data_IF_832870712809
#
_entry.id   IF_832870712809
#
_cell.length_a   1.000
_cell.length_b   1.000
_cell.length_c   1.000
_cell.angle_alpha   90.00
_cell.angle_beta   90.00
_cell.angle_gamma   90.00
#
_symmetry.space_group_name_H-M   'P 1'
#
loop_
_entity.id
_entity.type
_entity.pdbx_description
1 polymer ?
#
# COMPACT_ATOMS: atom_id res chain seq x y z
N UNK A 1 -70.05 -9.01 -64.25
CA UNK A 1 -69.71 -8.63 -62.61
C UNK A 1 -69.30 -9.38 -61.55
N UNK A 2 -67.95 -10.02 -61.34
CA UNK A 2 -67.27 -10.23 -60.32
C UNK A 2 -66.50 -10.10 -59.65
N UNK A 3 -67.13 -9.22 -58.19
CA UNK A 3 -65.64 -8.69 -57.24
C UNK A 3 -64.59 -9.88 -56.70
N UNK A 4 -63.30 -9.25 -56.65
CA UNK A 4 -62.57 -9.69 -56.48
C UNK A 4 -61.66 -9.09 -55.33
N UNK A 5 -61.99 -9.80 -54.28
CA UNK A 5 -61.71 -9.37 -52.83
C UNK A 5 -60.01 -9.67 -52.49
N UNK A 6 -58.92 -8.76 -51.79
CA UNK A 6 -58.12 -8.85 -51.77
C UNK A 6 -57.70 -8.96 -50.58
N UNK A 7 -57.02 -9.99 -50.27
CA UNK A 7 -56.86 -10.76 -48.37
C UNK A 7 -55.73 -10.09 -48.12
N UNK A 8 -55.07 -9.09 -47.54
CA UNK A 8 -53.85 -8.23 -46.77
C UNK A 8 -53.23 -8.87 -46.14
N UNK A 9 -52.46 -10.63 -46.20
CA UNK A 9 -51.59 -11.25 -44.86
C UNK A 9 -50.51 -10.12 -44.31
N UNK A 10 -50.88 -9.38 -43.13
CA UNK A 10 -49.69 -8.90 -42.31
C UNK A 10 -49.16 -10.06 -41.75
N UNK A 11 -47.53 -9.73 -42.86
CA UNK A 11 -46.34 -10.22 -42.19
C UNK A 11 -45.64 -9.45 -40.50
N UNK A 12 -45.77 -10.26 -39.59
CA UNK A 12 -44.87 -9.33 -38.33
C UNK A 12 -43.67 -9.57 -38.81
N UNK A 13 -43.03 -8.55 -38.00
CA UNK A 13 -41.58 -8.60 -38.40
C UNK A 13 -40.90 -9.39 -37.03
N UNK A 14 -40.69 -10.26 -36.93
CA UNK A 14 -39.91 -10.88 -35.67
C UNK A 14 -38.42 -10.26 -35.73
N UNK A 15 -38.65 -9.57 -34.70
CA UNK A 15 -37.44 -9.08 -34.05
C UNK A 15 -36.11 -9.96 -34.08
N UNK A 16 -35.36 -9.70 -34.56
CA UNK A 16 -34.02 -10.75 -34.39
C UNK A 16 -33.20 -9.26 -33.40
N UNK A 17 -33.57 -9.10 -32.19
CA UNK A 17 -32.74 -8.62 -31.49
C UNK A 17 -32.02 -8.97 -30.45
N UNK A 18 -32.08 -10.62 -30.45
CA UNK A 18 -31.71 -11.43 -29.21
C UNK A 18 -30.29 -11.64 -29.37
N UNK A 19 -29.29 -11.96 -29.63
CA UNK A 19 -28.17 -12.26 -30.25
C UNK A 19 -27.01 -11.39 -29.83
N UNK A 20 -26.94 -9.85 -30.09
CA UNK A 20 -26.28 -8.85 -29.66
C UNK A 20 -25.93 -8.19 -28.53
N UNK A 21 -26.97 -8.22 -27.53
CA UNK A 21 -26.73 -8.02 -26.44
C UNK A 21 -25.77 -8.94 -25.33
N UNK A 22 -26.36 -10.36 -25.99
CA UNK A 22 -25.47 -11.20 -24.67
C UNK A 22 -23.72 -11.53 -25.17
N UNK A 23 -23.67 -10.69 -26.41
CA UNK A 23 -21.89 -10.79 -26.82
C UNK A 23 -21.54 -9.47 -26.06
N UNK A 24 -22.05 -8.55 -26.36
CA UNK A 24 -21.44 -6.98 -25.67
C UNK A 24 -21.82 -7.38 -23.98
N UNK A 25 -22.37 -8.39 -23.86
CA UNK A 25 -21.94 -8.70 -22.19
C UNK A 25 -21.10 -9.37 -21.60
N UNK A 26 -20.63 -10.07 -22.26
CA UNK A 26 -19.62 -11.40 -22.38
C UNK A 26 -18.19 -10.19 -22.58
N UNK A 27 -18.22 -9.23 -23.30
CA UNK A 27 -16.95 -8.16 -23.50
C UNK A 27 -16.66 -7.17 -22.20
N UNK A 28 -17.85 -7.35 -21.25
CA UNK A 28 -17.38 -6.44 -20.18
C UNK A 28 -17.19 -6.90 -18.65
N UNK A 29 -16.66 -8.47 -18.63
CA UNK A 29 -16.06 -9.23 -17.86
C UNK A 29 -14.24 -9.03 -17.91
N UNK A 30 -14.04 -7.56 -18.11
CA UNK A 30 -12.68 -7.18 -18.29
C UNK A 30 -12.02 -8.16 -16.82
N UNK A 31 -11.49 -8.87 -16.83
CA UNK A 31 -10.64 -10.01 -16.26
C UNK A 31 -10.00 -8.95 -15.56
N UNK A 32 -9.36 -8.51 -14.53
CA UNK A 32 -8.06 -7.60 -13.70
C UNK A 32 -6.98 -8.78 -14.26
N UNK A 33 -6.00 -8.55 -14.74
CA UNK A 33 -5.31 -9.42 -15.50
C UNK A 33 -3.50 -8.75 -14.16
N UNK A 34 -3.32 -9.77 -13.68
CA UNK A 34 -2.07 -9.44 -13.09
C UNK A 34 -0.85 -8.69 -14.25
N UNK A 35 -0.06 -8.03 -13.98
CA UNK A 35 1.02 -8.29 -14.86
C UNK A 35 1.62 -9.87 -15.59
N UNK A 36 2.88 -10.36 -15.81
CA UNK A 36 2.91 -11.93 -15.89
C UNK A 36 2.51 -12.28 -14.66
N UNK A 37 2.06 -13.69 -14.48
CA UNK A 37 1.45 -14.36 -12.79
C UNK A 37 3.30 -14.60 -12.44
N UNK A 38 4.20 -15.11 -13.28
CA UNK A 38 4.68 -16.08 -13.59
C UNK A 38 6.29 -15.37 -13.85
N UNK A 39 7.39 -15.10 -12.83
CA UNK A 39 8.97 -14.97 -14.27
C UNK A 39 9.10 -15.84 -15.48
N UNK A 40 8.89 -17.03 -15.39
CA UNK A 40 8.77 -18.35 -16.39
C UNK A 40 7.68 -18.68 -16.49
N UNK A 41 7.20 -19.23 -17.49
CA UNK A 41 6.48 -20.54 -17.68
C UNK A 41 7.41 -21.96 -17.50
N UNK A 42 6.96 -22.66 -16.18
CA UNK A 42 7.46 -23.76 -16.23
C UNK A 42 9.06 -23.76 -16.75
N UNK A 43 9.69 -22.56 -15.97
CA UNK A 43 11.18 -22.66 -15.97
C UNK A 43 11.83 -22.38 -17.68
N UNK A 44 11.05 -21.90 -18.41
CA UNK A 44 11.70 -21.39 -20.33
C UNK A 44 12.32 -20.08 -19.72
N UNK A 45 13.37 -20.59 -20.74
CA UNK A 45 13.71 -18.58 -20.93
C UNK A 45 13.71 -18.09 -22.22
N UNK A 46 12.39 -18.20 -22.11
CA UNK A 46 11.74 -17.03 -23.51
C UNK A 46 10.29 -16.65 -23.56
N UNK A 47 9.81 -16.84 -21.95
CA UNK A 47 8.48 -16.16 -21.63
C UNK A 47 9.05 -14.96 -20.46
N UNK A 48 7.48 -14.26 -20.29
CA UNK A 48 8.02 -13.41 -19.05
C UNK A 48 8.68 -12.71 -18.98
N UNK A 49 9.25 -12.45 -17.49
CA UNK A 49 10.57 -11.79 -17.25
C UNK A 49 11.60 -12.40 -17.79
N UNK A 50 11.76 -13.62 -18.12
CA UNK A 50 13.27 -14.67 -18.80
C UNK A 50 13.48 -14.20 -20.04
N UNK A 51 12.77 -13.63 -20.99
CA UNK A 51 12.48 -13.16 -22.04
C UNK A 51 14.00 -11.86 -22.20
N UNK A 52 13.70 -11.11 -21.34
CA UNK A 52 14.47 -9.95 -21.60
C UNK A 52 15.69 -10.35 -20.46
N UNK A 53 15.71 -10.99 -19.08
CA UNK A 53 16.53 -10.97 -18.26
C UNK A 53 17.21 -12.26 -17.38
N UNK A 54 16.83 -12.54 -18.82
CA UNK A 54 17.42 -14.60 -19.15
C UNK A 54 16.93 -15.64 -17.78
N UNK A 55 17.80 -16.85 -17.92
CA UNK A 55 17.56 -17.43 -16.65
C UNK A 55 17.67 -17.15 -15.64
N UNK A 56 16.99 -16.88 -14.42
CA UNK A 56 16.90 -17.02 -13.32
C UNK A 56 18.27 -17.27 -12.75
N UNK A 57 18.74 -18.68 -12.47
CA UNK A 57 20.14 -19.07 -12.22
C UNK A 57 20.77 -18.88 -13.28
N UNK A 58 21.14 -18.16 -14.32
CA UNK A 58 22.35 -18.05 -15.13
C UNK A 58 23.40 -17.41 -14.28
N UNK A 59 24.45 -17.87 -14.08
CA UNK A 59 25.42 -16.62 -14.04
C UNK A 59 26.08 -15.83 -14.98
N UNK A 60 26.57 -14.32 -14.48
CA UNK A 60 27.15 -13.03 -15.08
C UNK A 60 25.45 -12.46 -15.36
N UNK A 61 24.89 -12.33 -14.33
CA UNK A 61 23.83 -10.75 -14.93
C UNK A 61 24.20 -10.16 -14.61
N UNK A 62 23.95 -9.34 -15.83
CA UNK A 62 24.58 -7.44 -16.21
C UNK A 62 23.32 -6.95 -16.19
N UNK A 63 23.08 -6.09 -15.03
CA UNK A 63 21.95 -5.17 -14.85
C UNK A 63 21.10 -4.14 -15.74
N UNK A 64 20.31 -4.05 -16.57
CA UNK A 64 19.83 -3.64 -17.37
C UNK A 64 19.40 -2.12 -17.56
N UNK A 65 19.54 -2.22 -15.94
CA UNK A 65 19.39 -0.40 -15.47
C UNK A 65 21.04 0.64 -15.48
N UNK A 66 21.92 -0.27 -14.63
CA UNK A 66 23.40 0.37 -14.81
C UNK A 66 24.31 -0.13 -15.40
N UNK A 67 24.00 -1.68 -16.14
CA UNK A 67 25.24 -2.37 -16.84
C UNK A 67 26.21 -2.92 -15.65
N UNK A 68 25.91 -3.05 -14.63
CA UNK A 68 26.79 -2.92 -13.24
C UNK A 68 26.54 -5.28 -13.89
N UNK A 69 27.66 -5.86 -13.57
CA UNK A 69 27.74 -7.06 -13.47
C UNK A 69 27.07 -7.25 -12.02
N UNK A 70 26.95 -8.66 -11.97
CA UNK A 70 26.11 -9.14 -10.57
C UNK A 70 27.20 -10.57 -10.24
N UNK A 71 27.76 -10.04 -9.10
CA UNK A 71 28.76 -11.80 -8.63
C UNK A 71 28.30 -13.15 -8.55
N UNK A 72 26.64 -13.29 -8.67
CA UNK A 72 26.11 -14.19 -8.37
C UNK A 72 24.90 -14.30 -9.59
N UNK A 73 23.84 -15.23 -9.40
CA UNK A 73 22.70 -15.02 -10.23
C UNK A 73 21.94 -14.73 -9.70
N UNK A 74 20.32 -13.90 -10.80
CA UNK A 74 19.80 -13.58 -9.99
C UNK A 74 18.86 -14.31 -8.89
N UNK A 75 18.79 -15.31 -9.10
CA UNK A 75 18.06 -16.08 -7.60
C UNK A 75 19.16 -16.55 -6.64
N UNK A 76 20.16 -16.57 -6.67
CA UNK A 76 21.23 -16.60 -5.64
C UNK A 76 21.98 -15.23 -5.17
N UNK A 77 21.24 -14.47 -5.24
CA UNK A 77 21.14 -13.17 -4.98
C UNK A 77 20.21 -13.24 -3.71
N UNK A 78 19.04 -13.03 -4.38
CA UNK A 78 17.67 -13.03 -3.21
C UNK A 78 17.73 -14.13 -2.37
N UNK A 79 18.11 -15.58 -2.67
CA UNK A 79 18.24 -16.37 -1.86
C UNK A 79 19.06 -16.59 -0.83
N UNK A 80 20.80 -15.97 -1.36
CA UNK A 80 21.49 -16.34 -0.04
C UNK A 80 21.67 -14.72 0.62
N UNK A 81 21.82 -13.68 0.09
CA UNK A 81 22.31 -12.52 0.29
C UNK A 81 21.05 -11.81 1.07
N UNK A 82 19.76 -11.55 0.45
CA UNK A 82 18.38 -11.41 0.89
C UNK A 82 17.81 -12.15 2.19
N UNK A 83 17.31 -13.29 1.65
CA UNK A 83 16.15 -13.90 2.31
C UNK A 83 17.04 -15.22 3.01
N UNK A 84 18.23 -15.73 3.23
CA UNK A 84 18.99 -16.52 4.05
C UNK A 84 18.30 -18.06 3.44
N UNK A 85 17.80 -18.18 2.62
CA UNK A 85 17.34 -19.17 2.18
C UNK A 85 15.66 -19.89 2.54
N UNK A 86 14.94 -19.10 2.42
CA UNK A 86 13.77 -18.62 2.51
C UNK A 86 13.08 -18.92 1.42
N UNK A 87 12.59 -20.06 0.77
CA UNK A 87 12.60 -20.34 -0.13
C UNK A 87 10.65 -19.82 -0.34
N UNK A 88 10.27 -20.22 1.02
CA UNK A 88 8.89 -19.37 0.74
C UNK A 88 8.53 -18.13 0.59
N UNK A 89 9.18 -17.63 0.61
CA UNK A 89 9.13 -15.96 0.06
C UNK A 89 8.44 -15.82 -1.43
N UNK A 90 9.05 -16.61 -1.75
CA UNK A 90 8.67 -16.55 -3.84
C UNK A 90 8.15 -17.81 -3.69
N UNK A 91 8.43 -19.02 -3.42
CA UNK A 91 7.30 -20.22 -3.96
C UNK A 91 6.46 -20.34 -3.27
N UNK A 92 5.55 -21.16 -3.91
CA UNK A 92 3.98 -21.90 -3.53
C UNK A 92 4.10 -23.10 -3.66
N UNK A 93 3.42 -24.31 -2.17
CA UNK A 93 2.71 -25.74 -3.08
C UNK A 93 3.97 -26.66 -3.04
N UNK A 94 5.03 -26.18 -2.15
CA UNK A 94 6.30 -27.03 -2.45
C UNK A 94 7.05 -27.34 -3.56
N UNK A 95 6.91 -26.41 -4.56
CA UNK A 95 7.11 -26.43 -5.93
C UNK A 95 8.37 -25.39 -6.05
N UNK A 96 9.42 -25.30 -7.07
CA UNK A 96 10.86 -24.14 -7.29
C UNK A 96 10.07 -23.43 -8.24
N UNK A 97 9.03 -24.19 -8.96
CA UNK A 97 9.03 -23.89 -10.14
C UNK A 97 6.70 -23.75 -10.86
N UNK A 98 6.55 -22.78 -11.34
CA UNK A 98 6.50 -21.48 -11.40
C UNK A 98 7.04 -20.14 -10.27
N UNK A 99 7.89 -19.54 -10.13
CA UNK A 99 7.97 -18.56 -8.90
C UNK A 99 7.01 -17.40 -9.13
N UNK A 100 6.20 -17.38 -8.89
CA UNK A 100 4.88 -16.42 -8.63
C UNK A 100 5.45 -14.43 -8.80
N UNK A 101 5.04 -14.13 -9.23
CA UNK A 101 5.16 -12.51 -8.80
C UNK A 101 4.34 -11.77 -7.82
N UNK A 102 2.87 -11.81 -7.76
CA UNK A 102 1.99 -11.50 -6.71
C UNK A 102 1.47 -12.93 -5.77
N UNK A 103 2.19 -13.57 -5.41
CA UNK A 103 1.40 -14.75 -4.29
C UNK A 103 3.05 -16.11 -3.89
N UNK A 104 2.96 -16.35 -2.78
CA UNK A 104 3.96 -17.19 -2.28
C UNK A 104 3.26 -17.82 -0.96
N UNK A 105 3.66 -18.75 -0.55
CA UNK A 105 3.62 -19.40 0.89
C UNK A 105 3.44 -18.66 1.82
N UNK A 106 4.50 -17.29 2.09
CA UNK A 106 5.21 -16.46 2.97
C UNK A 106 6.20 -16.96 3.92
N UNK A 107 6.93 -16.06 3.69
CA UNK A 107 8.32 -16.77 4.34
C UNK A 107 8.53 -16.40 5.97
N UNK A 108 9.45 -16.15 6.86
CA UNK A 108 9.56 -16.58 8.10
C UNK A 108 9.45 -14.93 8.32
N UNK A 109 8.29 -14.66 9.00
CA UNK A 109 7.46 -13.93 9.65
C UNK A 109 7.14 -12.54 7.95
N UNK A 110 7.20 -13.40 6.80
CA UNK A 110 7.35 -12.67 5.47
C UNK A 110 6.08 -12.86 5.11
N UNK A 111 4.99 -12.13 4.81
CA UNK A 111 3.65 -12.01 4.40
C UNK A 111 3.44 -12.69 2.67
N UNK A 112 2.67 -13.36 2.41
CA UNK A 112 2.62 -14.33 0.64
C UNK A 112 2.47 -13.40 -0.49
N UNK A 113 3.26 -12.40 -0.49
CA UNK A 113 3.48 -11.20 -1.45
C UNK A 113 4.06 -12.15 -3.11
N UNK A 114 5.19 -12.76 -2.38
CA UNK A 114 6.19 -12.91 -3.67
C UNK A 114 7.28 -11.74 -3.87
N UNK A 115 7.52 -11.86 -5.13
CA UNK A 115 8.01 -11.00 -5.99
C UNK A 115 7.74 -9.10 -5.58
N UNK A 116 6.39 -9.02 -5.66
CA UNK A 116 5.71 -7.79 -5.59
C UNK A 116 6.41 -6.85 -4.17
N UNK A 117 6.64 -8.40 -3.23
CA UNK A 117 7.03 -7.94 -1.56
C UNK A 117 7.40 -6.79 -1.58
N UNK A 118 9.03 -6.87 -2.42
CA UNK A 118 9.72 -5.75 -2.48
C UNK A 118 9.60 -5.16 -3.83
N UNK A 119 8.76 -5.19 -4.74
CA UNK A 119 8.78 -4.62 -6.06
C UNK A 119 7.58 -4.04 -5.94
N UNK A 120 6.61 -3.81 -5.01
CA UNK A 120 5.41 -3.31 -5.27
C UNK A 120 5.07 -2.69 -4.17
N UNK A 121 3.78 -1.97 -4.34
CA UNK A 121 3.08 -1.41 -2.57
C UNK A 121 1.68 -1.57 -2.55
N UNK A 122 1.37 -1.63 -1.23
CA UNK A 122 -0.30 -1.83 -1.52
C UNK A 122 -1.19 -1.03 -1.88
N UNK A 123 -0.79 0.70 -1.58
CA UNK A 123 -1.23 1.90 -2.16
C UNK A 123 -0.93 2.09 -3.60
N UNK A 124 -0.03 1.46 -4.17
CA UNK A 124 -0.79 1.42 -6.30
C UNK A 124 -1.79 0.61 -6.41
N UNK A 125 -2.38 -0.78 -5.48
CA UNK A 125 -3.60 -1.51 -6.04
C UNK A 125 -4.63 -0.88 -6.54
N UNK A 126 -5.57 -1.66 -6.57
CA UNK A 126 -7.02 -1.17 -7.21
C UNK A 126 -7.69 -2.23 -7.20
N UNK A 127 -7.51 -3.77 -5.80
CA UNK A 127 -8.50 -4.56 -5.44
C UNK A 127 -7.70 -5.10 -4.59
N UNK A 128 -8.31 -6.28 -4.70
CA UNK A 128 -7.89 -7.76 -3.66
C UNK A 128 -6.88 -8.36 -3.80
N UNK A 129 -6.19 -9.09 -2.82
CA UNK A 129 -4.47 -9.10 -3.01
C UNK A 129 -3.81 -8.19 -3.39
N UNK A 130 -2.77 -8.87 -3.89
CA UNK A 130 -1.76 -7.92 -4.78
C UNK A 130 -1.90 -7.50 -6.07
N UNK A 131 -3.16 -7.15 -6.15
CA UNK A 131 -3.78 -6.42 -7.70
C UNK A 131 -3.16 -5.40 -7.70
N UNK A 132 -2.88 -5.09 -9.13
CA UNK A 132 -2.53 -3.37 -9.36
C UNK A 132 -0.78 -3.33 -8.84
N UNK A 133 -0.60 -3.87 -7.74
CA UNK A 133 0.96 -3.82 -7.23
C UNK A 133 1.74 -3.91 -8.37
N UNK A 134 3.07 -2.78 -7.90
CA UNK A 134 4.26 -2.83 -8.65
C UNK A 134 4.07 -2.23 -10.45
N UNK A 135 3.15 -1.08 -10.03
CA UNK A 135 2.57 0.17 -11.24
C UNK A 135 3.79 0.56 -11.58
N UNK A 136 4.95 0.80 -10.19
CA UNK A 136 6.13 1.64 -10.86
C UNK A 136 6.82 0.71 -11.34
N UNK A 137 7.12 -0.63 -10.57
CA UNK A 137 8.18 -1.70 -11.79
C UNK A 137 7.66 -1.72 -13.19
N UNK A 138 6.10 -1.42 -14.04
CA UNK A 138 5.93 -1.59 -14.92
C UNK A 138 6.08 -0.18 -15.75
N UNK A 139 5.78 0.78 -14.85
CA UNK A 139 6.35 1.96 -15.71
C UNK A 139 7.60 2.58 -16.00
N UNK A 140 8.98 1.76 -15.04
CA UNK A 140 10.41 1.48 -15.25
C UNK A 140 10.69 0.75 -17.02
N UNK A 141 9.78 -0.30 -17.36
CA UNK A 141 9.54 -0.83 -18.18
C UNK A 141 8.74 -0.36 -19.29
N UNK A 142 8.38 0.83 -19.15
CA UNK A 142 7.18 1.65 -20.11
C UNK A 142 8.46 2.41 -20.43
N UNK A 143 8.62 3.27 -19.41
CA UNK A 143 10.17 4.10 -19.92
C UNK A 143 10.86 3.67 -20.53
N UNK A 144 11.55 2.06 -20.58
CA UNK A 144 12.76 1.57 -21.02
C UNK A 144 11.83 1.14 -22.50
N UNK A 145 10.52 1.23 -23.33
CA UNK A 145 10.24 0.46 -24.43
C UNK A 145 9.48 -0.48 -24.11
N UNK A 146 9.44 -1.57 -23.13
CA UNK A 146 8.67 -2.56 -23.19
C UNK A 146 7.09 -2.57 -22.77
N UNK A 147 6.05 -2.24 -23.28
CA UNK A 147 4.94 -1.82 -23.63
C UNK A 147 4.05 -2.72 -23.56
N UNK A 148 4.31 -4.19 -23.00
CA UNK A 148 3.21 -5.36 -23.16
C UNK A 148 2.26 -5.42 -21.81
N UNK A 149 2.50 -4.81 -20.88
CA UNK A 149 1.96 -4.43 -19.93
C UNK A 149 0.73 -3.39 -19.91
N UNK A 150 0.51 -2.72 -21.15
CA UNK A 150 0.01 -1.73 -21.17
C UNK A 150 -1.48 -2.31 -21.64
N UNK A 151 -1.26 -3.06 -22.20
CA UNK A 151 -2.76 -3.92 -22.96
C UNK A 151 -3.95 -4.17 -22.27
N UNK A 152 -3.03 -4.47 -20.90
CA UNK A 152 -3.93 -4.84 -19.91
C UNK A 152 -3.89 -3.99 -18.63
N UNK A 153 -2.75 -3.32 -18.53
CA UNK A 153 -2.69 -2.48 -17.13
C UNK A 153 -2.29 -0.56 -17.87
N UNK A 154 -3.63 -0.26 -17.63
CA UNK A 154 -3.22 0.97 -18.14
C UNK A 154 -2.21 1.69 -17.47
N UNK A 155 -2.05 2.06 -16.51
CA UNK A 155 -1.40 2.46 -14.77
C UNK A 155 0.16 2.29 -15.04
N UNK A 156 0.62 0.98 -16.18
CA UNK A 156 1.98 0.93 -16.95
C UNK A 156 2.47 2.20 -17.64
N UNK A 157 1.17 2.83 -18.32
CA UNK A 157 1.64 4.05 -18.78
C UNK A 157 1.80 5.35 -17.92
N UNK A 158 2.52 5.94 -17.65
CA UNK A 158 3.32 7.26 -16.16
C UNK A 158 2.34 8.44 -16.84
N UNK A 159 1.25 8.33 -18.12
CA UNK A 159 0.32 9.30 -18.22
C UNK A 159 -1.07 9.20 -17.43
N UNK A 160 -1.07 7.60 -17.01
CA UNK A 160 -2.66 7.52 -16.43
C UNK A 160 -2.23 6.71 -15.30
N UNK A 161 -1.52 6.81 -14.43
CA UNK A 161 -1.34 6.54 -13.07
C UNK A 161 0.06 7.28 -12.79
N UNK A 162 -0.10 8.03 -11.43
CA UNK A 162 1.66 8.52 -10.76
C UNK A 162 1.17 7.41 -9.50
N UNK A 163 2.33 6.44 -9.40
CA UNK A 163 2.35 5.95 -8.48
C UNK A 163 2.63 6.40 -7.16
N UNK A 164 2.25 5.42 -5.86
CA UNK A 164 3.17 6.47 -4.34
C UNK A 164 4.34 6.68 -4.40
N UNK A 165 4.87 7.58 -4.25
CA UNK A 165 6.43 7.74 -3.85
C UNK A 165 7.36 7.49 -3.47
N UNK A 166 8.81 7.34 -3.77
CA UNK A 166 9.49 6.31 -3.44
C UNK A 166 9.69 6.24 -1.71
N UNK A 167 9.77 7.23 -1.35
CA UNK A 167 9.56 7.26 0.83
C UNK A 167 8.48 6.01 0.98
N UNK A 168 7.44 5.89 0.58
CA UNK A 168 6.13 4.50 0.73
C UNK A 168 7.15 3.18 0.38
N UNK A 169 7.21 2.84 1.80
CA UNK A 169 7.67 1.53 2.04
C UNK A 169 6.77 -0.04 0.94
N UNK A 170 7.90 -0.40 0.22
CA UNK A 170 7.17 -1.75 0.04
C UNK A 170 6.72 -3.02 1.50
N UNK A 171 6.04 -3.81 1.05
CA UNK A 171 5.50 -3.98 2.05
C UNK A 171 6.39 -5.37 2.94
N UNK A 172 7.67 -6.08 2.06
CA UNK A 172 8.76 -6.85 2.85
C UNK A 172 9.91 -5.36 3.42
N UNK A 173 9.99 -4.21 2.59
CA UNK A 173 10.92 -2.85 3.45
C UNK A 173 10.36 -2.85 5.19
N UNK A 174 8.84 -2.48 4.81
CA UNK A 174 8.00 -2.70 6.10
C UNK A 174 7.88 -3.23 7.01
N UNK A 175 7.93 -4.78 6.81
CA UNK A 175 7.97 -5.50 7.57
C UNK A 175 9.21 -6.77 7.02
N UNK A 176 10.22 -7.02 7.56
CA UNK A 176 11.23 -7.52 6.57
C UNK A 176 11.39 -9.03 7.26
N UNK A 177 10.74 -9.73 8.12
CA UNK A 177 10.50 -10.64 8.71
C UNK A 177 11.89 -10.93 9.85
N UNK A 178 11.96 -12.21 10.26
CA UNK A 178 12.90 -12.70 10.62
C UNK A 178 14.09 -13.14 10.21
N UNK A 179 15.11 -12.71 10.61
CA UNK A 179 16.61 -13.18 10.13
C UNK A 179 17.12 -13.54 9.03
N UNK A 180 16.40 -12.38 7.93
CA UNK A 180 16.39 -11.82 6.44
C UNK A 180 17.27 -10.54 6.63
N UNK A 181 18.11 -10.38 5.22
CA UNK A 181 19.18 -9.06 5.25
C UNK A 181 18.49 -8.41 3.72
N UNK A 182 17.30 -7.98 3.87
CA UNK A 182 16.33 -7.33 2.87
C UNK A 182 16.43 -5.72 2.96
N UNK A 183 16.07 -4.69 2.01
CA UNK A 183 15.91 -3.48 1.83
C UNK A 183 14.93 -3.13 3.07
N UNK A 184 15.26 -2.19 4.00
CA UNK A 184 14.24 -1.88 4.82
C UNK A 184 13.94 -0.17 4.76
N UNK A 185 15.06 0.38 3.71
CA UNK A 185 14.40 2.46 3.44
C UNK A 185 14.78 2.09 1.41
N UNK A 186 13.54 2.68 0.83
CA UNK A 186 13.65 2.51 -0.52
C UNK A 186 14.86 3.89 -1.26
N UNK A 187 15.18 4.89 -0.28
CA UNK A 187 15.60 6.13 -0.27
C UNK A 187 17.24 6.27 -0.57
N UNK A 188 17.34 4.79 0.01
CA UNK A 188 18.71 4.38 0.02
C UNK A 188 19.94 5.09 0.47
N UNK A 189 19.62 5.71 1.59
CA UNK A 189 20.18 6.98 2.24
C UNK A 189 22.16 6.61 2.30
N UNK A 190 23.19 7.60 2.14
CA UNK A 190 24.39 7.74 2.54
C UNK A 190 24.12 7.63 4.01
N UNK A 191 25.63 7.03 4.44
CA UNK A 191 26.44 6.48 3.76
C UNK A 191 26.29 5.08 3.58
N UNK A 192 24.83 4.46 4.26
CA UNK A 192 24.56 3.15 4.66
C UNK A 192 24.40 2.43 3.22
N UNK A 193 23.76 2.93 2.40
CA UNK A 193 22.80 2.94 1.39
C UNK A 193 21.85 0.87 1.35
N UNK A 194 20.82 1.81 2.26
CA UNK A 194 19.93 0.50 2.68
C UNK A 194 19.90 -0.61 1.40
N UNK A 195 19.88 -0.24 0.18
CA UNK A 195 19.29 -0.88 -0.69
C UNK A 195 19.92 -1.13 -1.47
N UNK A 196 21.43 -0.95 -1.55
CA UNK A 196 22.65 -1.90 -2.17
C UNK A 196 22.86 -2.77 -1.73
N UNK A 197 21.76 -3.60 -2.60
CA UNK A 197 21.90 -5.05 -2.49
C UNK A 197 22.87 -5.45 -3.65
N UNK A 198 23.41 -6.74 -4.07
CA UNK A 198 23.89 -6.90 -5.62
C UNK A 198 22.51 -7.08 -5.93
N UNK A 199 22.41 -5.47 -6.25
CA UNK A 199 21.56 -4.84 -7.00
C UNK A 199 22.50 -3.67 -7.94
N UNK A 200 21.68 -2.35 -8.79
CA UNK A 200 22.43 -1.36 -8.96
C UNK A 200 23.33 -0.46 -7.74
N UNK A 201 24.58 0.48 -8.03
CA UNK A 201 25.05 1.26 -6.97
C UNK A 201 23.62 2.20 -6.86
N UNK A 202 22.90 2.52 -7.41
CA UNK A 202 21.34 3.02 -7.68
C UNK A 202 21.12 2.06 -6.86
N UNK A 203 19.83 2.66 -6.03
CA UNK A 203 18.77 2.02 -5.53
C UNK A 203 17.30 1.15 -6.67
N UNK A 204 16.40 1.33 -6.49
CA UNK A 204 15.31 0.45 -6.99
C UNK A 204 14.55 1.86 -7.14
N UNK A 205 14.19 2.38 -8.28
CA UNK A 205 12.73 3.26 -8.75
C UNK A 205 11.48 2.77 -8.73
N UNK A 206 11.33 2.61 -7.18
CA UNK A 206 9.77 1.84 -6.43
C UNK A 206 8.85 2.55 -7.30
N UNK A 207 8.48 3.60 -7.37
CA UNK A 207 7.87 4.48 -7.90
C UNK A 207 7.57 4.25 -9.62
N UNK A 208 8.65 4.58 -10.45
CA UNK A 208 8.80 4.40 -11.64
C UNK A 208 8.92 5.78 -12.69
N UNK A 209 9.25 6.63 -11.58
CA UNK A 209 8.83 8.15 -12.12
C UNK A 209 10.64 8.48 -13.31
N UNK A 210 11.31 7.40 -13.00
CA UNK A 210 13.00 7.25 -13.37
C UNK A 210 13.70 8.36 -12.43
N UNK A 211 13.97 8.14 -10.92
CA UNK A 211 14.21 8.96 -10.27
C UNK A 211 14.40 8.17 -9.26
N UNK A 212 16.02 8.15 -8.39
CA UNK A 212 16.51 7.02 -7.57
C UNK A 212 17.03 7.47 -6.18
N UNK A 213 16.98 7.15 -5.33
CA UNK A 213 17.77 7.23 -3.99
C UNK A 213 17.37 8.55 -3.72
N UNK A 214 18.35 9.45 -2.45
CA UNK A 214 18.44 10.88 -2.35
C UNK A 214 18.27 12.02 -3.24
N UNK A 215 18.50 11.13 -4.21
CA UNK A 215 18.07 12.26 -5.71
C UNK A 215 16.55 12.06 -6.31
N UNK A 216 15.85 11.35 -5.40
CA UNK A 216 14.19 11.16 -5.79
C UNK A 216 13.78 12.73 -4.90
N UNK A 217 12.86 13.43 -5.53
CA UNK A 217 12.06 13.93 -4.66
C UNK A 217 11.04 13.94 -3.51
N UNK A 218 10.49 12.31 -3.83
CA UNK A 218 10.09 11.76 -2.68
C UNK A 218 10.47 11.14 -1.61
N UNK A 219 12.08 11.28 -2.13
CA UNK A 219 13.05 11.21 -0.77
C UNK A 219 13.83 12.14 -0.23
N UNK A 220 13.40 13.16 -0.63
CA UNK A 220 13.59 14.44 0.05
C UNK A 220 12.30 14.42 0.80
N UNK A 221 11.62 14.74 0.68
CA UNK A 221 10.19 14.91 1.74
C UNK A 221 10.50 14.38 2.92
N UNK A 222 10.37 15.16 3.91
CA UNK A 222 10.72 15.04 5.72
C UNK A 222 9.53 14.26 4.93
N UNK A 223 9.33 13.58 6.25
CA UNK A 223 8.52 11.85 5.91
C UNK A 223 6.92 12.63 6.86
N UNK A 224 6.45 12.91 6.18
CA UNK A 224 4.87 13.18 6.64
C UNK A 224 4.41 12.38 7.73
N UNK A 225 4.18 13.67 8.90
CA UNK A 225 3.38 13.49 10.38
C UNK A 225 2.34 13.08 10.05
N UNK A 226 1.55 12.19 11.61
CA UNK A 226 0.66 12.21 11.27
C UNK A 226 -0.62 13.69 11.82
N UNK A 227 -1.62 12.99 10.64
CA UNK A 227 -2.75 14.58 10.67
C UNK A 227 -3.47 14.81 11.69
N UNK A 228 -4.49 15.29 11.66
CA UNK A 228 -5.74 15.84 12.26
C UNK A 228 -6.51 14.61 12.40
N UNK A 229 -6.80 13.84 13.26
CA UNK A 229 -8.23 12.77 13.54
C UNK A 229 -9.06 13.32 13.22
N UNK A 230 -10.24 13.20 12.18
CA UNK A 230 -11.25 13.69 11.91
C UNK A 230 -11.35 14.72 11.69
N UNK A 231 -9.94 15.21 11.08
CA UNK A 231 -9.83 16.61 10.52
C UNK A 231 -10.65 17.01 9.38
N UNK A 232 -10.56 17.86 8.21
CA UNK A 232 -11.09 18.59 7.29
C UNK A 232 -11.13 17.06 6.37
N UNK A 233 -12.59 16.90 5.83
CA UNK A 233 -12.47 15.91 5.15
C UNK A 233 -12.58 14.29 5.21
N UNK A 234 -12.25 14.16 6.72
CA UNK A 234 -12.34 13.06 7.29
C UNK A 234 -13.96 12.77 8.19
N UNK A 235 -14.05 11.48 8.44
CA UNK A 235 -15.01 11.64 9.43
C UNK A 235 -14.53 11.78 10.73
N UNK A 236 -16.19 12.40 10.99
CA UNK A 236 -16.06 13.25 12.60
C UNK A 236 -15.88 11.97 13.23
N UNK A 237 -15.41 12.79 14.31
CA UNK A 237 -15.34 12.14 16.18
C UNK A 237 -16.84 11.76 16.46
N UNK A 238 -17.25 10.53 16.93
CA UNK A 238 -18.66 10.16 17.14
C UNK A 238 -18.48 9.11 18.47
N UNK A 239 -19.30 9.41 19.25
CA UNK A 239 -19.66 8.65 20.51
C UNK A 239 -20.46 7.73 19.82
N UNK A 240 -20.78 6.13 19.49
CA UNK A 240 -21.71 5.41 19.34
C UNK A 240 -22.49 4.48 19.74
N UNK A 241 -21.29 4.65 21.12
CA UNK A 241 -22.29 3.61 22.16
C UNK A 241 -22.01 4.18 23.14
N UNK A 242 -22.95 3.93 24.12
CA UNK A 242 -21.84 3.89 26.00
C UNK A 242 -23.07 2.88 26.46
N UNK A 243 -22.13 1.89 27.01
CA UNK A 243 -22.42 1.29 28.18
C UNK A 243 -22.01 1.16 29.59
N UNK A 244 -23.20 2.02 29.95
CA UNK A 244 -22.70 2.15 31.92
C UNK A 244 -22.48 1.26 32.51
N UNK A 245 -23.14 0.32 32.10
CA UNK A 245 -22.61 -0.82 33.05
C UNK A 245 -21.78 -1.75 33.10
N UNK A 246 -20.98 -1.35 31.73
CA UNK A 246 -19.66 -1.92 31.56
C UNK A 246 -18.57 -1.03 31.56
N UNK A 247 -19.15 0.09 31.63
CA UNK A 247 -18.01 1.04 31.79
C UNK A 247 -17.26 1.39 30.43
N UNK A 248 -17.83 1.27 29.00
CA UNK A 248 -17.25 1.18 27.73
C UNK A 248 -17.88 1.91 26.90
N UNK A 249 -17.58 2.60 26.31
CA UNK A 249 -17.53 3.37 25.10
C UNK A 249 -17.10 3.35 24.26
N UNK A 250 -18.03 2.80 22.96
CA UNK A 250 -17.60 3.02 21.63
C UNK A 250 -17.72 4.27 20.98
N UNK A 251 -16.59 4.55 20.10
CA UNK A 251 -16.12 5.67 18.90
C UNK A 251 -16.53 5.04 17.67
N UNK A 252 -16.30 6.41 16.96
CA UNK A 252 -16.27 5.95 15.30
C UNK A 252 -15.02 7.74 15.34
N UNK A 253 -14.41 7.38 14.28
CA UNK A 253 -13.22 8.60 13.86
C UNK A 253 -12.80 8.73 12.69
N UNK A 254 -11.94 9.05 11.81
CA UNK A 254 -11.48 9.54 10.27
C UNK A 254 -10.29 9.71 10.95
N UNK A 255 -9.23 8.17 11.03
CA UNK A 255 -8.01 7.91 10.48
C UNK A 255 -7.12 9.21 10.02
N UNK A 256 -5.80 9.69 10.64
CA UNK A 256 -5.41 10.54 9.94
C UNK A 256 -4.68 10.24 9.21
N UNK A 257 -3.99 11.18 7.87
CA UNK A 257 -3.09 10.43 7.06
C UNK A 257 -1.86 9.89 7.83
N UNK A 258 -0.85 8.63 7.14
CA UNK A 258 -0.14 8.28 8.00
C UNK A 258 0.00 7.89 9.25
N UNK A 259 -1.14 7.78 10.14
CA UNK A 259 -1.12 6.95 10.80
C UNK A 259 -0.63 5.67 10.96
N UNK A 260 0.01 4.86 11.83
CA UNK A 260 -0.01 3.90 11.90
C UNK A 260 -1.11 3.13 12.85
N UNK A 261 -1.14 4.14 13.69
CA UNK A 261 -1.98 4.00 15.12
C UNK A 261 -2.40 5.06 15.68
N UNK A 262 -3.39 5.00 16.57
CA UNK A 262 -3.85 6.40 17.37
C UNK A 262 -4.15 6.12 19.12
N UNK A 263 -4.61 6.80 20.06
CA UNK A 263 -4.03 7.02 21.14
C UNK A 263 -5.61 8.17 21.57
N UNK A 264 -6.01 7.51 22.59
CA UNK A 264 -6.59 8.78 23.32
C UNK A 264 -6.12 9.63 24.58
N UNK A 265 -6.06 10.64 24.52
CA UNK A 265 -6.02 11.68 25.11
C UNK A 265 -6.93 12.46 26.03
N UNK A 266 -7.75 12.11 27.49
CA UNK A 266 -8.55 12.56 27.88
C UNK A 266 -8.09 13.48 29.52
N UNK A 267 -9.12 13.97 29.50
CA UNK A 267 -9.27 15.29 31.15
C UNK A 267 -10.56 15.37 31.47
N UNK A 268 -10.51 15.97 32.56
CA UNK A 268 -11.45 16.37 33.08
C UNK A 268 -12.36 17.73 32.40
N UNK A 269 -13.52 17.66 32.12
CA UNK A 269 -14.72 18.46 31.49
C UNK A 269 -14.40 19.97 31.97
N UNK A 270 -14.19 20.54 33.39
CA UNK A 270 -13.80 21.25 33.52
C UNK A 270 -12.42 22.44 33.23
N UNK A 271 -11.64 21.25 32.81
CA UNK A 271 -10.08 21.57 32.28
C UNK A 271 -9.80 21.83 30.97
N UNK A 272 -11.07 21.63 30.66
CA UNK A 272 -10.90 21.69 28.28
C UNK A 272 -10.29 23.08 28.03
N UNK A 273 -10.83 24.03 29.01
CA UNK A 273 -10.05 25.30 28.10
C UNK A 273 -8.80 25.69 29.04
N UNK A 274 -8.36 24.88 29.25
CA UNK A 274 -6.75 25.23 30.01
C UNK A 274 -6.19 24.12 29.37
N UNK A 275 -6.80 23.04 28.63
CA UNK A 275 -6.33 21.28 28.07
C UNK A 275 -5.31 20.71 29.16
N UNK A 276 -5.98 20.42 30.13
CA UNK A 276 -5.62 20.13 31.06
C UNK A 276 -5.77 18.38 31.09
N UNK A 277 -4.92 17.86 30.81
CA UNK A 277 -4.94 16.74 30.72
C UNK A 277 -4.50 15.28 31.53
N UNK A 278 -5.41 14.26 32.36
CA UNK A 278 -5.47 13.43 33.00
C UNK A 278 -4.69 12.18 32.90
N UNK A 279 -4.75 11.71 31.99
CA UNK A 279 -4.98 10.17 31.17
C UNK A 279 -4.89 10.05 29.72
N UNK A 280 -4.37 8.74 29.41
CA UNK A 280 -4.38 8.72 28.04
C UNK A 280 -4.81 6.79 27.68
N UNK A 281 -5.26 6.47 26.76
CA UNK A 281 -5.30 5.02 26.28
C UNK A 281 -4.31 5.09 24.98
N UNK A 282 -3.39 3.76 24.79
CA UNK A 282 -2.30 3.35 23.84
C UNK A 282 -3.18 2.73 22.82
N UNK A 283 -2.12 2.66 21.84
CA UNK A 283 -2.66 2.14 20.76
C UNK A 283 -3.96 1.15 20.47
N UNK A 284 -4.91 1.86 20.72
CA UNK A 284 -6.06 2.25 19.79
C UNK A 284 -6.70 1.48 18.35
N UNK A 285 -5.40 1.08 17.81
CA UNK A 285 -5.61 1.05 16.37
C UNK A 285 -5.96 2.32 15.47
N UNK A 286 -6.04 1.75 14.05
CA UNK A 286 -5.96 2.88 12.91
C UNK A 286 -7.11 2.48 12.28
N UNK A 287 -8.10 1.50 12.55
CA UNK A 287 -9.26 1.28 11.90
C UNK A 287 -10.52 2.28 12.14
N UNK A 288 -10.25 3.31 12.37
CA UNK A 288 -11.07 4.09 12.62
C UNK A 288 -12.42 3.86 13.75
N UNK A 289 -12.50 3.12 14.30
CA UNK A 289 -13.57 2.68 15.52
C UNK A 289 -12.58 1.77 17.04
N UNK A 290 -12.82 2.39 18.01
CA UNK A 290 -12.85 1.36 18.99
C UNK A 290 -13.47 1.42 20.24
N UNK A 291 -13.61 0.19 20.88
CA UNK A 291 -14.32 0.46 22.31
C UNK A 291 -13.41 0.39 23.32
N UNK A 292 -13.57 1.52 23.92
CA UNK A 292 -12.62 2.21 25.26
C UNK A 292 -13.32 1.76 26.57
N UNK A 293 -12.80 0.83 27.45
CA UNK A 293 -12.98 1.31 28.89
C UNK A 293 -12.47 2.00 29.64
N UNK A 294 -13.07 3.21 29.00
CA UNK A 294 -12.93 4.60 29.92
C UNK A 294 -12.67 4.30 31.53
N UNK A 295 -12.34 5.61 31.68
CA UNK A 295 -11.80 5.80 33.75
C UNK A 295 -13.35 6.30 33.80
N UNK A 296 -13.22 5.57 35.64
CA UNK A 296 -14.46 6.40 36.24
C UNK A 296 -13.87 7.86 36.64
N UNK A 297 -12.41 7.89 37.12
CA UNK A 297 -12.12 9.62 37.08
C UNK A 297 -11.24 10.17 36.29
N UNK A 298 -11.75 11.33 35.62
CA UNK A 298 -12.77 12.22 36.41
C UNK A 298 -14.14 11.90 35.43
N UNK A 299 -15.25 12.30 36.42
CA UNK A 299 -16.88 11.97 36.50
C UNK A 299 -17.48 12.57 35.17
N UNK A 300 -16.79 13.30 35.08
CA UNK A 300 -16.99 14.45 33.80
C UNK A 300 -15.83 14.47 32.52
N UNK A 301 -15.69 14.01 31.68
CA UNK A 301 -14.52 13.90 30.82
C UNK A 301 -14.57 14.86 29.80
N UNK A 302 -13.85 15.11 28.98
CA UNK A 302 -13.63 15.88 27.56
C UNK A 302 -12.17 14.20 26.97
N UNK A 303 -12.28 14.52 25.99
CA UNK A 303 -11.28 13.80 25.45
C UNK A 303 -11.02 13.60 23.85
N UNK A 304 -9.98 13.47 23.42
CA UNK A 304 -9.48 13.70 21.71
C UNK A 304 -8.66 12.00 21.64
N UNK A 305 -9.12 11.98 20.24
CA UNK A 305 -8.50 11.03 19.29
C UNK A 305 -6.99 11.82 18.71
N UNK A 306 -5.70 11.29 19.02
CA UNK A 306 -4.53 11.46 18.15
C UNK A 306 -3.54 10.65 17.83
N UNK A 307 -4.03 11.01 16.31
CA UNK A 307 -2.87 9.83 15.65
C UNK A 307 -1.40 9.74 15.86
N UNK A 308 -1.09 8.54 15.58
CA UNK A 308 0.82 8.89 15.84
C UNK A 308 1.28 7.73 14.99
N UNK A 309 2.36 7.72 14.75
CA UNK A 309 3.18 6.25 13.19
C UNK A 309 4.32 5.80 14.27
N UNK A 310 4.03 5.54 15.42
CA UNK A 310 4.81 4.80 16.41
C UNK A 310 5.95 5.65 17.30
N UNK A 311 6.65 6.74 16.02
CA UNK A 311 7.85 7.94 16.54
C UNK A 311 7.07 8.95 16.59
N UNK A 312 6.05 9.55 16.57
CA UNK A 312 5.87 11.05 16.46
C UNK A 312 3.96 10.80 16.64
N UNK A 313 4.12 11.92 17.38
CA UNK A 313 2.42 12.09 17.76
C UNK A 313 1.90 13.25 16.51
N UNK A 314 0.76 13.22 16.19
CA UNK A 314 0.15 14.32 14.88
C UNK A 314 -0.41 15.25 15.91
N UNK A 315 -1.21 16.49 15.34
CA UNK A 315 -1.93 17.51 15.37
C UNK A 315 -3.59 16.59 16.97
N UNK A 316 -3.34 17.46 17.48
CA UNK A 316 -4.36 17.55 18.81
C UNK A 316 -5.70 18.53 18.51
N UNK A 317 -5.94 18.86 17.31
CA UNK A 317 -6.44 19.75 16.48
C UNK A 317 -6.36 20.81 17.13
N UNK A 318 -6.98 21.91 16.45
CA UNK A 318 -7.11 23.98 16.85
C UNK A 318 -8.13 24.13 17.27
N UNK A 319 -8.19 25.43 18.06
CA UNK A 319 -9.39 25.99 18.89
C UNK A 319 -9.53 26.61 17.78
N UNK A 320 -10.79 27.55 18.38
CA UNK A 320 -11.57 28.69 17.91
C UNK A 320 -10.76 29.79 17.33
N UNK A 321 -9.88 30.01 17.81
CA UNK A 321 -8.45 30.84 16.86
C UNK A 321 -7.64 30.54 15.67
N UNK A 322 -8.05 29.06 15.34
CA UNK A 322 -7.09 28.13 14.97
C UNK A 322 -5.65 28.10 15.37
N UNK A 323 -5.38 28.39 16.33
CA UNK A 323 -4.20 27.70 17.60
C UNK A 323 -3.83 26.33 17.95
N UNK A 324 -2.66 25.96 17.53
CA UNK A 324 -2.95 24.37 17.99
C UNK A 324 -2.96 24.08 19.60
N UNK A 325 -4.01 22.67 19.28
CA UNK A 325 -3.87 22.72 20.49
C UNK A 325 -2.59 22.04 21.41
N UNK A 326 -1.85 22.23 22.69
CA UNK A 326 -0.71 22.29 23.17
C UNK A 326 -0.54 20.05 23.40
N UNK A 327 -0.13 19.63 22.94
CA UNK A 327 0.83 18.32 23.22
C UNK A 327 0.58 18.14 25.22
N UNK A 328 0.24 16.78 25.47
CA UNK A 328 0.73 16.34 26.30
C UNK A 328 1.92 16.04 26.87
N UNK A 329 2.41 17.59 27.23
CA UNK A 329 4.24 16.98 27.26
C UNK A 329 5.05 16.30 28.76
N UNK A 330 3.95 15.69 29.50
CA UNK A 330 4.21 15.13 31.02
C UNK A 330 2.96 13.99 30.48
N UNK A 331 2.69 13.38 29.78
CA UNK A 331 2.30 12.34 29.30
C UNK A 331 3.21 11.24 30.26
N UNK A 332 2.72 10.17 30.92
CA UNK A 332 3.38 9.44 31.79
C UNK A 332 3.28 8.19 31.12
N UNK A 333 2.30 7.80 29.83
CA UNK A 333 2.19 6.47 29.30
C UNK A 333 2.25 7.18 27.44
N UNK A 334 2.65 6.10 27.19
CA UNK A 334 3.03 6.28 25.53
C UNK A 334 3.69 7.61 24.88
N UNK A 335 4.81 8.17 25.83
CA UNK A 335 5.23 9.62 25.20
C UNK A 335 5.30 9.33 23.48
N UNK A 336 5.04 10.24 23.08
CA UNK A 336 5.34 10.63 21.54
C UNK A 336 5.76 12.19 21.50
N UNK A 337 7.04 12.26 20.94
CA UNK A 337 7.53 14.09 20.61
C UNK A 337 5.72 14.31 19.38
N UNK A 338 5.54 15.49 19.72
CA UNK A 338 4.75 16.53 18.56
C UNK A 338 5.34 16.73 17.47
N UNK A 339 5.35 16.42 16.41
CA UNK A 339 5.55 16.74 15.06
C UNK A 339 4.53 17.68 14.22
N UNK A 340 4.54 19.05 13.71
CA UNK A 340 3.73 19.37 13.35
C UNK A 340 4.27 19.70 12.26
N UNK A 341 5.51 19.46 12.05
CA UNK A 341 6.47 20.25 10.17
C UNK A 341 6.11 19.59 9.24
N UNK A 342 5.06 18.44 9.16
CA UNK A 342 4.91 17.81 7.91
C UNK A 342 3.48 17.18 7.99
N UNK A 343 2.58 18.06 8.82
CA UNK A 343 1.25 17.39 8.95
C UNK A 343 0.84 17.38 7.75
N UNK A 344 -0.01 16.35 7.47
CA UNK A 344 -0.54 15.78 6.22
C UNK A 344 -2.35 15.97 6.28
N UNK A 345 -2.94 17.13 6.28
CA UNK A 345 -3.97 17.29 6.74
C UNK A 345 -4.66 18.33 5.71
#
# INVERSE_FOLDING_TARGET
MSASTSIARRVRPMLLVAPVAALAALALVLGTALAYDTYTNNGDVITNCAKCHGDFRAAGYISKVDGQPWTDDLHDTHRNTMLGGDCDTCHFSNRRVPTYIGKSNGGDGLGAFGCVGCHGRSQDGTGTDTNGWGAGLRQVHFRAGETVCVNCHADSDPANKTPVGENVLPEYYANPGTGHNIPTDPCNPAPTYPENYQASTLGLDNDGDGTFDEADPDCNLTAATPGETSGSGLDALLITSIDTALGVMSISYGPACVATDNRIVYGALADVGVYGYSGQECAIGNTGTYDWSYPADPPSMFFLVVADDGQHEGSYGTDSAGAERPAWGAAPTCPLPQDLTQRCD
#
